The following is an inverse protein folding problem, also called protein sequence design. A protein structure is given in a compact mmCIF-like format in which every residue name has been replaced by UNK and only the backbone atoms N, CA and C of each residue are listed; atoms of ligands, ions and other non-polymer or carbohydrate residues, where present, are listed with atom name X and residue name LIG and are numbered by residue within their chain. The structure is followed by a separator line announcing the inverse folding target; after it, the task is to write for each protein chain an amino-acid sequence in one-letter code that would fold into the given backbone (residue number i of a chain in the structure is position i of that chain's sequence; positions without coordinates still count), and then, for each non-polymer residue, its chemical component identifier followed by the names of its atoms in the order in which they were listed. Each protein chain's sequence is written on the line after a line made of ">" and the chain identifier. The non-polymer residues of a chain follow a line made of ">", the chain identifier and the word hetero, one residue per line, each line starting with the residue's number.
data_IF_386132673768
#
_entry.id   IF_386132673768
#
_cell.length_a   1.000
_cell.length_b   1.000
_cell.length_c   1.000
_cell.angle_alpha   90.00
_cell.angle_beta   90.00
_cell.angle_gamma   90.00
#
_symmetry.space_group_name_H-M   'P 1'
#
loop_
_entity.id
_entity.type
_entity.pdbx_description
1 polymer ?
#
# COMPACT_ATOMS: atom_id res chain seq x y z
N UNK A 1 8.55 -13.08 21.95
CA UNK A 1 7.17 -12.78 22.45
C UNK A 1 6.28 -13.90 22.18
N UNK A 2 5.37 -13.94 23.02
CA UNK A 2 4.39 -14.93 22.37
C UNK A 2 3.36 -14.57 21.71
N UNK A 3 3.21 -15.11 20.52
CA UNK A 3 1.86 -15.23 19.79
C UNK A 3 0.44 -15.20 20.39
N UNK A 4 -0.15 -13.63 20.57
CA UNK A 4 -1.73 -13.81 21.36
C UNK A 4 -2.33 -15.36 21.22
N UNK A 5 -2.82 -15.66 21.93
CA UNK A 5 -3.94 -16.81 22.09
C UNK A 5 -5.04 -16.37 20.94
N UNK A 6 -5.54 -17.36 20.12
CA UNK A 6 -6.73 -16.73 18.88
C UNK A 6 -7.90 -17.60 19.84
N UNK A 7 -8.88 -17.11 20.55
CA UNK A 7 -10.07 -17.62 20.81
C UNK A 7 -10.97 -17.99 19.81
N UNK A 8 -10.88 -17.30 18.41
CA UNK A 8 -11.96 -16.97 17.40
C UNK A 8 -11.63 -18.09 16.10
N UNK A 9 -9.96 -19.25 16.04
CA UNK A 9 -9.39 -19.76 15.07
C UNK A 9 -9.31 -18.74 14.09
N UNK A 10 -9.27 -17.46 13.52
CA UNK A 10 -9.24 -16.74 12.36
C UNK A 10 -7.86 -16.22 12.10
N UNK A 11 -7.72 -16.72 10.84
CA UNK A 11 -6.39 -15.97 10.69
C UNK A 11 -6.32 -14.71 10.21
N UNK A 12 -4.58 -14.62 10.05
CA UNK A 12 -4.10 -13.24 10.18
C UNK A 12 -3.82 -12.85 8.84
N UNK A 13 -3.93 -11.42 8.89
CA UNK A 13 -3.92 -10.37 7.63
C UNK A 13 -2.50 -9.81 8.15
N UNK A 14 -1.55 -9.60 7.11
CA UNK A 14 -0.33 -9.38 7.28
C UNK A 14 -0.28 -8.11 6.34
N UNK A 15 0.12 -6.74 6.42
CA UNK A 15 0.42 -5.42 5.64
C UNK A 15 1.59 -5.15 6.03
N UNK A 16 2.08 -5.24 4.54
CA UNK A 16 3.11 -3.96 4.52
C UNK A 16 3.43 -2.79 3.67
N UNK A 17 4.29 -2.37 4.11
CA UNK A 17 4.45 -1.03 3.15
C UNK A 17 5.42 0.04 3.44
N UNK A 18 6.47 0.34 2.38
CA UNK A 18 7.40 0.94 2.40
C UNK A 18 8.27 1.63 0.93
N UNK A 19 6.87 2.30 0.96
CA UNK A 19 7.23 3.16 -0.44
C UNK A 19 7.34 4.52 -0.12
N UNK A 20 7.85 4.75 1.85
CA UNK A 20 9.00 5.68 2.30
C UNK A 20 10.58 5.02 2.58
N UNK A 21 10.87 6.01 3.15
CA UNK A 21 12.40 5.51 4.31
C UNK A 21 11.94 4.69 4.88
N UNK A 22 10.49 4.68 5.63
CA UNK A 22 10.58 3.94 6.81
C UNK A 22 9.25 2.51 6.27
N UNK A 23 9.31 1.44 7.31
CA UNK A 23 8.87 0.40 6.51
C UNK A 23 7.49 -0.01 7.92
N UNK A 24 6.52 0.04 7.55
CA UNK A 24 5.19 0.01 7.95
C UNK A 24 4.71 -1.34 7.82
N UNK A 25 4.65 -2.20 9.15
CA UNK A 25 4.00 -3.96 9.32
C UNK A 25 2.81 -3.37 10.07
N UNK A 26 1.27 -4.16 9.62
CA UNK A 26 0.29 -4.59 10.34
C UNK A 26 -0.41 -5.44 10.31
N UNK A 27 -0.47 -6.14 11.69
CA UNK A 27 -1.58 -7.31 11.52
C UNK A 27 -2.77 -7.36 12.06
N UNK A 28 -3.66 -7.78 11.36
CA UNK A 28 -5.15 -7.62 11.75
C UNK A 28 -5.50 -9.16 11.57
N UNK A 29 -6.41 -9.82 12.60
CA UNK A 29 -7.63 -10.72 12.20
C UNK A 29 -8.22 -10.67 11.00
N UNK A 30 -8.43 -11.64 10.10
CA UNK A 30 -9.64 -11.55 8.90
C UNK A 30 -11.10 -11.16 10.15
N UNK A 31 -11.95 -10.29 9.16
CA UNK A 31 -13.34 -9.83 9.90
C UNK A 31 -12.90 -8.85 10.88
N UNK A 32 -11.74 -8.70 11.58
CA UNK A 32 -11.67 -7.84 12.57
C UNK A 32 -11.88 -6.16 12.39
N UNK A 33 -11.75 -5.64 12.91
CA UNK A 33 -12.10 -4.08 12.63
C UNK A 33 -10.88 -3.18 13.07
N UNK A 34 -10.11 -3.63 14.00
CA UNK A 34 -8.73 -3.05 14.26
C UNK A 34 -7.97 -3.67 13.79
N UNK A 35 -6.57 -3.61 14.09
CA UNK A 35 -5.38 -4.18 14.14
C UNK A 35 -5.13 -4.32 15.53
N UNK A 36 -4.47 -5.46 15.41
CA UNK A 36 -3.76 -6.03 16.66
C UNK A 36 -2.41 -5.82 17.15
N UNK A 37 -1.65 -5.15 16.01
CA UNK A 37 -0.32 -4.77 16.17
C UNK A 37 0.24 -3.72 14.80
N UNK A 38 0.58 -2.77 15.24
CA UNK A 38 1.08 -1.67 13.86
C UNK A 38 2.15 -1.12 14.25
N UNK A 39 3.18 -1.54 13.14
CA UNK A 39 4.41 -0.63 13.53
C UNK A 39 5.03 -0.33 12.44
N UNK A 40 6.05 0.61 13.18
CA UNK A 40 6.82 1.83 11.92
C UNK A 40 8.39 1.37 12.29
N UNK A 41 8.98 1.47 11.08
CA UNK A 41 10.66 1.05 11.39
C UNK A 41 11.23 2.28 10.41
N UNK A 42 11.93 3.49 10.98
CA UNK A 42 12.47 4.47 9.94
C UNK A 42 13.98 3.53 9.70
N UNK A 43 13.48 2.79 8.84
CA UNK A 43 14.97 1.58 8.44
C UNK A 43 15.43 2.35 6.99
N UNK A 44 15.55 3.29 6.51
CA UNK A 44 16.37 4.00 5.51
C UNK A 44 16.38 2.61 4.23
N UNK A 45 18.22 3.43 3.64
CA UNK A 45 18.74 2.38 3.56
C UNK A 45 19.24 1.00 4.27
N UNK A 46 19.04 0.91 5.09
CA UNK A 46 18.84 -0.26 6.34
C UNK A 46 17.84 -1.52 5.35
N UNK A 47 16.77 -1.29 5.08
CA UNK A 47 15.55 -2.25 4.80
C UNK A 47 15.87 -3.10 4.58
N UNK A 48 17.24 -3.35 3.32
CA UNK A 48 17.31 -4.58 2.90
C UNK A 48 17.74 -5.56 4.17
N UNK A 49 18.62 -5.56 5.49
CA UNK A 49 19.27 -6.20 6.28
C UNK A 49 18.21 -6.10 7.52
N UNK A 50 17.03 -5.57 7.62
CA UNK A 50 16.34 -5.08 8.75
C UNK A 50 14.74 -5.70 8.38
N UNK A 51 14.72 -6.18 7.69
CA UNK A 51 13.33 -6.45 6.77
C UNK A 51 12.42 -7.27 7.23
N UNK A 52 13.42 -8.91 7.49
CA UNK A 52 13.02 -9.87 8.39
C UNK A 52 13.04 -9.80 9.67
N UNK A 53 13.46 -9.24 10.58
CA UNK A 53 14.18 -8.64 11.96
C UNK A 53 12.59 -7.94 12.34
N UNK A 54 12.42 -7.31 11.25
CA UNK A 54 11.21 -6.29 11.46
C UNK A 54 9.71 -7.12 11.43
N UNK A 55 9.76 -7.83 10.44
CA UNK A 55 8.73 -8.71 10.28
C UNK A 55 8.31 -9.51 11.35
N UNK A 56 9.30 -10.25 11.75
CA UNK A 56 9.72 -11.13 12.87
C UNK A 56 9.08 -10.50 14.37
N UNK A 57 9.71 -9.98 14.33
CA UNK A 57 9.23 -8.61 15.29
C UNK A 57 7.73 -8.29 15.49
N UNK A 58 7.29 -8.59 14.44
CA UNK A 58 5.43 -8.39 14.68
C UNK A 58 4.54 -9.58 14.75
N UNK A 59 5.58 -10.55 13.51
CA UNK A 59 5.13 -11.78 13.89
C UNK A 59 6.36 -13.11 13.49
N UNK A 60 6.42 -13.77 14.65
CA UNK A 60 7.28 -14.37 14.35
C UNK A 60 6.80 -15.41 13.44
N UNK A 61 7.97 -16.36 12.64
CA UNK A 61 8.03 -17.06 11.59
C UNK A 61 7.08 -18.25 12.22
N UNK A 62 7.49 -18.63 13.10
CA UNK A 62 6.30 -20.14 13.29
C UNK A 62 5.23 -19.99 13.78
N UNK A 63 4.12 -18.59 13.35
CA UNK A 63 3.34 -18.29 13.45
C UNK A 63 2.46 -18.24 11.91
N UNK A 64 3.71 -18.11 10.88
CA UNK A 64 3.56 -17.03 9.45
C UNK A 64 2.37 -18.69 8.58
N UNK A 65 2.24 -19.88 9.95
CA UNK A 65 1.29 -20.73 8.53
C UNK A 65 -0.02 -20.08 9.34
N UNK A 66 -0.02 -19.45 10.21
CA UNK A 66 -1.41 -19.26 10.03
C UNK A 66 -1.92 -17.76 9.92
N UNK A 67 -1.00 -17.57 8.65
CA UNK A 67 -2.00 -16.76 7.76
C UNK A 67 -2.97 -17.08 7.07
N UNK A 68 -3.38 -15.96 6.30
CA UNK A 68 -4.86 -16.14 5.72
C UNK A 68 -4.94 -15.21 4.46
N UNK A 69 -3.67 -14.19 4.86
CA UNK A 69 -4.27 -13.04 3.64
C UNK A 69 -2.77 -12.36 3.59
N UNK A 70 -2.16 -11.88 2.32
CA UNK A 70 -1.66 -10.74 2.87
C UNK A 70 -1.76 -9.15 1.85
N UNK A 71 -1.29 -8.16 2.32
CA UNK A 71 -1.34 -7.20 1.83
C UNK A 71 -0.18 -6.49 1.32
N UNK A 72 0.00 -6.05 0.12
CA UNK A 72 1.51 -4.74 0.63
C UNK A 72 1.13 -3.81 -0.72
N UNK A 73 2.39 -2.58 -0.27
CA UNK A 73 1.57 -1.04 -1.40
C UNK A 73 2.56 -1.44 -2.15
N UNK A 74 2.42 -1.27 -3.44
CA UNK A 74 3.08 -1.19 -4.76
C UNK A 74 3.85 -0.15 -4.86
N UNK A 75 3.58 0.72 -4.85
CA UNK A 75 4.22 1.87 -4.95
C UNK A 75 2.71 2.98 -5.36
N UNK A 76 3.30 4.42 -6.36
CA UNK A 76 4.55 4.49 -6.19
C UNK A 76 4.95 5.13 -4.93
N UNK A 77 6.70 5.11 -4.85
CA UNK A 77 7.76 5.81 -3.80
C UNK A 77 8.99 5.53 -4.07
N UNK A 78 9.81 5.07 -2.88
CA UNK A 78 11.00 4.74 -2.78
C UNK A 78 10.85 3.26 -3.32
N UNK A 79 12.01 3.42 -4.35
CA UNK A 79 12.44 2.24 -5.79
C UNK A 79 12.56 1.11 -5.02
N UNK A 80 13.92 1.03 -4.42
CA UNK A 80 14.23 -0.21 -3.44
C UNK A 80 13.32 -0.81 -2.34
N UNK A 81 12.72 0.17 -1.77
CA UNK A 81 12.31 -0.50 -0.51
C UNK A 81 11.12 -0.58 -0.61
N UNK A 82 9.99 -0.39 -1.67
CA UNK A 82 8.75 -1.06 -2.45
C UNK A 82 9.12 -2.14 -2.95
N UNK A 83 10.41 -2.59 -3.74
CA UNK A 83 10.84 -3.66 -4.59
C UNK A 83 10.77 -4.61 -3.62
N UNK A 84 11.93 -4.64 -2.64
CA UNK A 84 12.16 -5.34 -1.60
C UNK A 84 10.47 -5.96 -0.84
N UNK A 85 9.44 -5.11 0.09
CA UNK A 85 8.95 -5.40 0.28
C UNK A 85 7.59 -6.44 -0.33
N UNK A 86 7.63 -5.84 -2.02
CA UNK A 86 6.40 -6.46 -2.61
C UNK A 86 7.39 -8.21 -3.25
N UNK A 87 8.65 -8.17 -3.32
CA UNK A 87 9.17 -9.45 -3.51
C UNK A 87 9.53 -10.40 -2.47
N UNK A 88 9.15 -10.15 -0.89
CA UNK A 88 8.68 -10.94 -0.26
C UNK A 88 7.69 -11.02 0.00
N UNK A 89 6.33 -10.35 0.14
CA UNK A 89 4.99 -10.45 -0.12
C UNK A 89 4.89 -11.57 -1.01
N UNK A 90 5.45 -11.55 -2.09
CA UNK A 90 4.97 -12.21 -2.92
C UNK A 90 5.24 -13.90 -3.16
N UNK A 91 6.83 -13.82 -2.72
CA UNK A 91 7.51 -15.17 -1.98
C UNK A 91 6.33 -15.47 -0.75
N UNK A 92 6.12 -14.37 0.10
CA UNK A 92 5.51 -15.68 0.90
C UNK A 92 4.11 -16.36 0.81
N UNK A 93 3.83 -15.33 -0.78
CA UNK A 93 2.28 -15.66 -1.03
C UNK A 93 2.75 -16.94 -1.14
N UNK A 94 3.39 -17.34 -2.16
CA UNK A 94 3.54 -18.56 -3.29
C UNK A 94 4.04 -19.72 -2.34
N UNK A 95 4.74 -18.99 -1.03
CA UNK A 95 5.07 -20.40 -0.22
C UNK A 95 4.66 -20.82 0.29
N UNK A 96 3.21 -20.27 1.16
CA UNK A 96 2.42 -20.39 1.83
C UNK A 96 0.64 -20.65 1.28
N UNK A 97 0.99 -20.51 -0.21
CA UNK A 97 -0.46 -20.41 -0.74
C UNK A 97 -1.57 -19.73 -0.96
N UNK A 98 -0.96 -18.56 -0.35
CA UNK A 98 -1.78 -17.18 0.47
C UNK A 98 -1.91 -16.17 -0.89
N UNK A 99 -3.55 -15.59 -0.71
CA UNK A 99 -3.72 -14.25 -1.48
C UNK A 99 -3.27 -13.38 -1.12
N UNK A 100 -2.79 -12.64 -2.03
CA UNK A 100 -2.01 -11.28 -2.00
C UNK A 100 -2.09 -10.63 -2.63
N UNK A 101 -3.37 -9.44 -2.16
CA UNK A 101 -3.47 -7.96 -2.64
C UNK A 101 -2.09 -7.05 -2.37
N UNK A 102 -2.18 -6.20 -3.79
CA UNK A 102 -1.83 -5.28 -4.36
C UNK A 102 -1.90 -4.32 -4.28
N UNK A 103 -1.80 -3.18 -4.11
CA UNK A 103 -2.67 -1.79 -3.71
C UNK A 103 -1.52 -0.54 -3.79
N UNK A 104 -1.60 -0.14 -5.00
CA UNK A 104 -1.04 1.46 -5.01
C UNK A 104 -0.83 2.24 -3.54
N UNK A 105 0.37 3.12 -3.60
CA UNK A 105 0.33 4.04 -2.52
C UNK A 105 -0.60 4.94 -2.85
N UNK A 106 -0.93 5.50 -3.83
CA UNK A 106 -1.36 6.68 -4.04
C UNK A 106 -2.90 6.24 -3.91
N UNK A 107 -3.35 4.81 -4.18
CA UNK A 107 -4.40 5.28 -3.65
C UNK A 107 -5.06 4.74 -2.21
N UNK A 108 -3.71 4.30 -1.71
CA UNK A 108 -3.89 4.42 0.18
C UNK A 108 -3.90 5.82 0.51
N UNK A 109 -3.13 6.69 -0.30
CA UNK A 109 -3.11 7.80 0.12
C UNK A 109 -4.76 8.38 0.14
N UNK A 110 -5.33 8.53 -1.15
CA UNK A 110 -7.01 8.70 -1.51
C UNK A 110 -7.33 8.47 -0.69
N UNK A 111 -7.92 7.33 -0.06
CA UNK A 111 -8.84 6.46 1.12
C UNK A 111 -8.24 7.62 2.37
N UNK A 112 -7.31 7.42 2.98
CA UNK A 112 -6.61 8.63 3.96
C UNK A 112 -7.34 9.86 3.64
N UNK A 113 -7.12 10.20 2.84
CA UNK A 113 -7.31 11.77 2.53
C UNK A 113 -9.48 11.86 2.24
N UNK A 114 -10.04 11.16 1.75
CA UNK A 114 -11.39 10.77 1.79
C UNK A 114 -11.96 10.43 3.02
N UNK A 115 -11.74 9.53 3.38
CA UNK A 115 -11.99 9.17 4.91
C UNK A 115 -11.44 10.65 6.12
N UNK A 116 -10.77 11.56 5.88
CA UNK A 116 -10.32 12.28 7.06
C UNK A 116 -11.45 13.53 7.03
N UNK A 117 -11.17 14.73 7.58
CA UNK A 117 -12.31 15.39 8.35
C UNK A 117 -12.64 16.27 7.10
N UNK A 118 -11.08 16.71 6.34
CA UNK A 118 -11.78 17.64 4.90
C UNK A 118 -10.98 16.77 3.79
N UNK A 119 -11.90 16.40 2.78
CA UNK A 119 -11.61 15.31 1.96
C UNK A 119 -11.36 16.60 0.84
N UNK A 120 -10.37 16.30 0.11
CA UNK A 120 -9.74 17.02 -1.01
C UNK A 120 -10.69 16.94 -2.04
N UNK A 121 -11.29 18.54 -2.16
CA UNK A 121 -11.97 18.33 -3.95
C UNK A 121 -13.08 18.17 -3.69
N UNK A 122 -13.77 18.42 -1.99
CA UNK A 122 -14.98 18.07 -1.66
C UNK A 122 -15.62 16.91 -1.92
N UNK A 123 -16.99 16.80 -2.89
CA UNK A 123 -17.44 15.91 -3.89
C UNK A 123 -16.25 15.31 -5.28
N UNK A 124 -15.84 16.06 -5.78
CA UNK A 124 -15.36 15.90 -7.34
C UNK A 124 -14.05 15.14 -6.83
N UNK A 125 -12.94 15.03 -7.57
CA UNK A 125 -11.83 14.24 -8.39
C UNK A 125 -11.18 15.33 -7.54
N UNK A 126 -9.97 14.66 -7.24
CA UNK A 126 -8.30 15.18 -6.96
C UNK A 126 -7.40 14.41 -7.55
N UNK A 127 -6.05 15.32 -7.79
CA UNK A 127 -5.10 14.84 -7.90
C UNK A 127 -4.21 14.35 -7.00
N UNK A 128 -3.23 13.68 -6.75
CA UNK A 128 -2.12 12.88 -5.59
C UNK A 128 -1.16 13.24 -6.92
N UNK A 129 -0.16 14.18 -6.58
CA UNK A 129 1.12 14.45 -7.13
C UNK A 129 2.49 14.17 -6.40
N UNK A 130 2.81 13.84 -7.17
CA UNK A 130 4.55 13.42 -6.49
C UNK A 130 5.46 14.24 -7.35
N UNK A 131 6.46 15.46 -6.92
CA UNK A 131 7.60 16.12 -7.70
C UNK A 131 8.74 15.21 -7.82
N UNK A 132 8.92 14.79 -9.48
CA UNK A 132 10.34 14.32 -9.60
C UNK A 132 11.51 15.36 -10.08
N UNK A 133 12.50 15.77 -9.19
CA UNK A 133 13.18 17.07 -9.70
C UNK A 133 13.50 16.76 -10.77
N UNK A 134 13.85 17.68 -12.28
CA UNK A 134 13.99 17.48 -13.26
C UNK A 134 13.49 16.45 -14.53
N UNK A 135 12.30 15.66 -14.26
CA UNK A 135 12.16 14.66 -14.52
C UNK A 135 9.99 14.73 -14.89
N UNK A 136 9.96 15.94 -14.31
CA UNK A 136 8.27 16.50 -14.26
C UNK A 136 7.74 15.64 -12.83
N UNK A 137 6.25 15.07 -12.94
CA UNK A 137 5.68 15.47 -11.54
C UNK A 137 4.85 13.51 -11.83
N UNK A 138 4.89 12.78 -11.01
CA UNK A 138 4.02 11.54 -11.02
C UNK A 138 2.81 11.77 -10.23
N UNK A 139 1.52 11.64 -11.21
CA UNK A 139 0.12 12.02 -10.69
C UNK A 139 -0.77 11.11 -10.90
N UNK A 140 -1.47 11.22 -10.30
CA UNK A 140 -2.94 10.21 -10.09
C UNK A 140 -4.36 10.71 -9.80
N UNK A 141 -5.51 10.24 -10.44
CA UNK A 141 -6.58 11.41 -10.59
C UNK A 141 -7.83 10.29 -9.30
N UNK A 142 -8.33 10.71 -8.30
CA UNK A 142 -8.64 10.06 -7.45
C UNK A 142 -9.91 10.50 -6.99
N UNK A 143 -11.34 9.92 -6.47
CA UNK A 143 -12.48 10.05 -6.17
C UNK A 143 -13.13 9.33 -5.24
N UNK A 144 -14.24 9.75 -4.66
CA UNK A 144 -14.94 8.58 -3.67
C UNK A 144 -15.90 8.18 -4.84
N UNK A 145 -15.77 6.59 -4.43
CA UNK A 145 -16.79 5.90 -5.18
C UNK A 145 -17.20 4.78 -3.99
N UNK A 146 -18.40 4.77 -3.49
CA UNK A 146 -18.38 3.61 -2.65
C UNK A 146 -19.05 2.24 -3.27
N UNK A 147 -18.83 2.28 -4.12
CA UNK A 147 -19.12 0.80 -5.24
C UNK A 147 -17.80 0.31 -5.30
N UNK A 148 -16.68 1.04 -5.46
CA UNK A 148 -15.39 0.38 -5.20
C UNK A 148 -14.43 -0.21 -4.05
N UNK A 149 -13.63 -1.09 -3.63
CA UNK A 149 -13.41 -1.46 -3.17
C UNK A 149 -12.84 -0.47 -2.16
N UNK A 150 -12.85 -0.19 -0.15
CA UNK A 150 -12.21 1.09 0.06
C UNK A 150 -13.12 1.92 -0.06
N UNK A 151 -14.31 2.08 -0.93
CA UNK A 151 -14.94 3.70 -1.17
C UNK A 151 -13.96 4.60 -2.29
N UNK A 152 -13.05 4.14 -3.07
CA UNK A 152 -12.26 4.99 -3.71
C UNK A 152 -12.45 4.29 -5.25
N UNK A 153 -12.90 5.64 -5.90
CA UNK A 153 -12.24 5.03 -7.50
C UNK A 153 -10.61 5.82 -7.94
N UNK A 154 -9.99 4.93 -8.42
CA UNK A 154 -8.65 5.32 -9.44
C UNK A 154 -9.41 5.55 -10.74
N UNK A 155 -9.72 7.24 -11.29
CA UNK A 155 -9.91 7.24 -12.34
C UNK A 155 -8.28 7.72 -13.19
N UNK A 156 -7.59 7.94 -13.18
CA UNK A 156 -6.25 7.75 -14.00
C UNK A 156 -5.22 7.40 -12.82
N UNK A 157 -4.68 5.81 -13.42
CA UNK A 157 -3.68 5.38 -12.88
C UNK A 157 -2.60 6.24 -12.15
N UNK A 158 -1.21 6.39 -11.62
CA UNK A 158 -0.13 6.89 -11.55
C UNK A 158 0.63 6.97 -12.49
N UNK A 159 1.26 8.05 -13.41
CA UNK A 159 1.88 8.14 -14.05
C UNK A 159 2.81 9.58 -14.18
N UNK A 160 4.00 9.49 -15.11
CA UNK A 160 4.57 10.12 -15.44
C UNK A 160 3.86 11.64 -16.20
N UNK A 161 3.44 12.85 -15.99
CA UNK A 161 3.26 14.01 -16.69
C UNK A 161 4.21 14.95 -16.75
N UNK A 162 4.60 15.92 -17.31
CA UNK A 162 5.52 16.93 -17.73
C UNK A 162 5.80 17.75 -16.96
N UNK A 163 4.53 18.10 -16.36
CA UNK A 163 4.50 19.15 -15.23
C UNK A 163 2.69 19.39 -14.52
N UNK A 164 2.75 20.87 -13.86
CA UNK A 164 1.62 20.25 -12.83
C UNK A 164 0.10 20.66 -13.65
N UNK A 165 0.37 22.16 -14.60
CA UNK A 165 -0.36 22.05 -15.61
C UNK A 165 -1.23 21.40 -16.54
N UNK A 166 -0.34 20.16 -16.68
CA UNK A 166 -1.23 19.31 -16.87
C UNK A 166 -2.25 18.67 -16.69
N UNK A 167 -2.30 19.11 -15.42
CA UNK A 167 -3.16 18.49 -14.29
C UNK A 167 -4.58 19.03 -14.50
N UNK A 168 -4.95 20.43 -14.53
CA UNK A 168 -5.87 20.97 -14.71
C UNK A 168 -7.48 20.44 -15.16
N UNK A 169 -8.46 20.48 -14.25
CA UNK A 169 -8.84 21.65 -13.79
C UNK A 169 -9.16 20.89 -12.17
N UNK A 170 -8.71 19.67 -11.67
CA UNK A 170 -8.85 19.54 -10.15
C UNK A 170 -8.22 20.46 -9.74
N UNK A 171 -8.17 19.58 -8.28
CA UNK A 171 -7.45 20.09 -7.35
C UNK A 171 -6.41 19.26 -6.55
N UNK A 172 -4.97 19.42 -6.63
CA UNK A 172 -4.25 18.84 -5.92
C UNK A 172 -3.65 18.55 -4.75
N UNK A 173 -3.69 17.81 -4.32
CA UNK A 173 -2.45 17.55 -3.46
C UNK A 173 -1.18 16.60 -2.83
N UNK A 174 -0.39 16.61 -2.34
CA UNK A 174 0.67 16.17 -2.28
C UNK A 174 0.69 14.65 -1.90
N UNK A 175 1.29 13.48 -2.69
CA UNK A 175 1.34 12.56 -1.97
C UNK A 175 2.70 11.83 -1.19
N UNK A 176 1.96 12.13 -0.23
CA UNK A 176 2.73 11.68 0.98
C UNK A 176 2.62 10.53 1.95
N UNK A 177 3.24 9.83 1.91
CA UNK A 177 3.27 8.38 2.78
C UNK A 177 3.21 9.25 4.64
N UNK A 178 1.86 8.44 4.73
CA UNK A 178 2.00 8.76 6.32
C UNK A 178 1.59 7.02 7.20
N UNK A 179 2.90 6.98 7.70
CA UNK A 179 2.87 5.50 8.51
C UNK A 179 2.59 6.01 10.04
N UNK A 180 1.90 5.13 10.90
CA UNK A 180 1.04 4.02 10.48
C UNK A 180 -0.18 3.79 9.37
N UNK A 181 -0.58 5.60 9.55
CA UNK A 181 -2.27 5.29 8.38
C UNK A 181 -2.15 4.99 7.60
N UNK A 182 -1.49 4.77 6.21
CA UNK A 182 -1.25 4.25 4.99
C UNK A 182 -1.35 2.40 5.23
N UNK A 183 -0.81 2.17 6.27
CA UNK A 183 -1.31 0.37 6.80
C UNK A 183 -2.47 0.43 7.54
N UNK A 184 -3.13 0.96 7.85
CA UNK A 184 -4.36 1.35 8.11
C UNK A 184 -5.41 0.96 7.11
N UNK A 185 -5.10 1.63 6.30
CA UNK A 185 -5.83 1.74 4.61
C UNK A 185 -5.70 0.58 4.03
N UNK A 186 -4.21 0.04 3.88
CA UNK A 186 -3.72 -1.11 3.16
C UNK A 186 -4.27 -2.35 3.54
N UNK A 187 -4.88 -2.38 5.37
CA UNK A 187 -5.41 -3.80 5.72
C UNK A 187 -7.19 -3.41 6.17
N UNK A 188 -7.19 -2.35 5.20
CA UNK A 188 -9.17 -1.67 5.45
C UNK A 188 -9.25 -2.65 3.91
N UNK A 189 -8.50 -2.45 2.98
CA UNK A 189 -8.87 -2.42 1.62
C UNK A 189 -8.77 -4.17 1.57
N UNK A 190 -7.70 -5.01 2.09
CA UNK A 190 -7.21 -5.96 2.05
C UNK A 190 -8.48 -7.03 3.11
N UNK A 191 -8.90 -6.32 4.10
CA UNK A 191 -9.89 -7.06 4.59
C UNK A 191 -11.44 -6.80 4.04
N UNK A 192 -11.30 -5.70 2.99
CA UNK A 192 -12.71 -5.68 2.24
C UNK A 192 -12.85 -6.81 1.37
N UNK A 193 -11.69 -6.52 0.56
CA UNK A 193 -11.73 -7.66 -0.26
C UNK A 193 -12.07 -9.09 -0.26
N UNK A 194 -11.28 -9.31 1.18
CA UNK A 194 -11.44 -10.95 1.92
C UNK A 194 -12.64 -10.70 1.94
N UNK A 195 -13.91 -9.87 2.67
CA UNK A 195 -15.12 -10.19 2.81
C UNK A 195 -15.88 -10.44 1.51
N UNK A 196 -15.76 -9.86 0.83
CA UNK A 196 -16.15 -9.58 -0.34
C UNK A 196 -15.52 -11.35 -1.62
N UNK A 197 -15.00 -12.11 -0.46
CA UNK A 197 -14.68 -13.13 -1.70
C UNK A 197 -13.96 -13.12 -2.87
N UNK A 198 -13.10 -11.79 -3.21
CA UNK A 198 -12.67 -11.41 -4.20
C UNK A 198 -11.39 -11.99 -3.97
N UNK A 199 -10.73 -12.86 -5.00
CA UNK A 199 -9.60 -13.36 -5.76
C UNK A 199 -8.28 -12.27 -5.50
N UNK A 200 -7.63 -13.00 -4.70
CA UNK A 200 -5.82 -11.89 -4.57
C UNK A 200 -4.68 -12.86 -5.30
N UNK A 201 -4.99 -13.18 -6.34
CA UNK A 201 -3.26 -13.87 -7.18
C UNK A 201 -2.37 -13.02 -6.71
N UNK A 202 -1.28 -13.70 -6.16
CA UNK A 202 0.27 -13.29 -6.07
C UNK A 202 0.79 -13.15 -7.33
N UNK A 203 0.71 -13.52 -8.54
CA UNK A 203 1.44 -13.23 -9.72
C UNK A 203 1.27 -11.95 -10.26
N UNK A 204 0.07 -11.21 -10.78
CA UNK A 204 -0.47 -9.74 -11.52
C UNK A 204 0.43 -9.00 -10.14
N UNK A 205 0.99 -9.33 -9.13
CA UNK A 205 1.42 -8.27 -8.00
C UNK A 205 2.69 -7.57 -8.55
N UNK A 206 3.29 -6.14 -8.65
CA UNK A 206 4.75 -6.13 -9.52
C UNK A 206 4.08 -4.18 -8.63
N UNK A 207 5.91 -4.35 -8.52
CA UNK A 207 5.68 -2.82 -7.88
C UNK A 207 5.20 -1.64 -9.39
N UNK A 208 4.83 -0.79 -9.16
CA UNK A 208 4.61 0.02 -9.75
C UNK A 208 5.80 1.15 -9.86
N UNK A 209 6.37 1.44 -11.01
CA UNK A 209 7.23 1.94 -11.80
C UNK A 209 6.59 3.21 -12.76
N UNK A 210 5.95 4.42 -12.09
CA UNK A 210 5.19 5.66 -13.21
C UNK A 210 6.48 5.97 -13.90
N UNK A 211 7.80 5.98 -13.63
CA UNK A 211 9.03 6.27 -14.80
C UNK A 211 9.72 5.32 -14.86
N UNK A 212 9.95 4.69 -16.27
CA UNK A 212 10.70 3.88 -16.74
C UNK A 212 11.86 4.36 -16.70
N UNK A 213 12.95 3.30 -15.96
CA UNK A 213 14.38 4.00 -15.69
C UNK A 213 15.29 4.38 -17.30
N UNK A 214 14.38 3.76 -18.12
CA UNK A 214 15.16 3.40 -19.60
C UNK A 214 14.52 4.69 -20.77
N UNK A 215 13.63 5.36 -20.24
CA UNK A 215 12.71 6.07 -21.29
C UNK A 215 13.35 7.72 -20.89
N UNK A 216 14.19 8.14 -21.75
CA UNK A 216 14.31 9.54 -22.02
C UNK A 216 12.82 10.16 -22.21
N UNK A 217 12.33 11.13 -21.51
CA UNK A 217 11.09 11.35 -22.45
C UNK A 217 11.36 12.62 -23.83
N UNK A 218 10.78 11.88 -24.61
CA UNK A 218 10.97 12.33 -26.07
C UNK A 218 10.80 14.20 -26.04
N UNK A 219 11.99 14.16 -26.83
CA UNK A 219 12.07 15.62 -26.73
C UNK A 219 11.11 16.64 -27.31
#
# INVERSE_FOLDING_TARGET
>A
MSVPPDPDGRPWLLALHSSSESLGVGLQRLGAVAPERLETFPLGRSLSNGLFDCLESVLPASAWPRLGRLAVATGPGGFTGTRLTVVLARTLAQQLALPLDGISSFRLMARRLLTGPEPPGGDGPFWLLQELPRRGVVAGLYGADPGQPGGVAELEAPRLHRDREALAPHPIRPALVQLPEDVIQLLGFSGANAAEGRAAPWQPVLPLYPTSPVEALPC
#
